data_IF_937051989757
#
_entry.id   IF_937051989757
#
_cell.length_a   1.000
_cell.length_b   1.000
_cell.length_c   1.000
_cell.angle_alpha   90.00
_cell.angle_beta   90.00
_cell.angle_gamma   90.00
#
_symmetry.space_group_name_H-M   'P 1'
#
loop_
_entity.id
_entity.type
_entity.pdbx_description
1 polymer ?
#
# COMPACT_ATOMS: atom_id res chain seq x y z
N UNK A 1 8.58 10.46 -12.96
CA UNK A 1 10.15 10.45 -11.88
C UNK A 1 10.27 8.89 -11.18
N UNK A 2 11.27 8.61 -10.74
CA UNK A 2 11.64 7.08 -10.03
C UNK A 2 11.40 7.98 -8.30
N UNK A 3 10.41 6.92 -7.63
CA UNK A 3 9.79 7.13 -6.48
C UNK A 3 10.74 6.63 -5.33
N UNK A 4 11.11 7.19 -4.56
CA UNK A 4 12.09 6.41 -2.93
C UNK A 4 11.21 5.94 -1.92
N UNK A 5 11.56 5.05 -1.26
CA UNK A 5 11.22 4.83 -0.08
C UNK A 5 10.26 5.95 1.00
N UNK A 6 11.23 6.95 1.22
CA UNK A 6 10.45 8.40 1.80
C UNK A 6 9.03 8.73 1.15
N UNK A 7 8.51 8.70 0.07
CA UNK A 7 7.37 9.37 -0.44
C UNK A 7 6.61 8.24 -0.15
N UNK A 8 6.75 6.88 -0.84
CA UNK A 8 6.00 5.68 -0.05
C UNK A 8 5.69 6.07 1.74
N UNK A 9 6.78 6.65 2.41
CA UNK A 9 5.92 7.04 3.79
C UNK A 9 5.08 8.01 3.81
N UNK A 10 5.30 8.88 3.14
CA UNK A 10 4.68 10.24 3.01
C UNK A 10 3.16 9.96 2.62
N UNK A 11 2.83 8.90 1.79
CA UNK A 11 1.45 8.26 1.39
C UNK A 11 0.47 7.47 2.26
N UNK A 12 1.43 6.87 3.16
CA UNK A 12 1.39 5.55 4.24
C UNK A 12 0.91 6.64 5.52
N UNK A 13 1.45 8.31 5.92
CA UNK A 13 1.19 9.21 6.95
C UNK A 13 -0.22 9.64 5.88
N UNK A 14 -0.40 9.99 4.81
CA UNK A 14 -1.57 11.01 4.92
C UNK A 14 -2.98 9.96 4.91
N UNK A 15 -2.48 8.73 4.50
CA UNK A 15 -3.90 7.90 4.65
C UNK A 15 -4.18 7.64 6.18
N UNK A 16 -2.89 7.14 6.82
CA UNK A 16 -3.24 7.38 8.22
C UNK A 16 -3.46 8.11 9.33
N UNK A 17 -3.46 9.53 8.79
CA UNK A 17 -4.31 10.57 9.38
C UNK A 17 -5.82 10.53 9.24
N UNK A 18 -5.89 10.36 7.64
CA UNK A 18 -7.23 10.28 7.79
C UNK A 18 -8.64 9.01 8.42
N UNK A 19 -7.60 7.85 8.57
CA UNK A 19 -8.31 7.17 9.23
C UNK A 19 -8.35 7.12 10.76
N UNK A 20 -7.44 8.09 11.35
CA UNK A 20 -7.34 8.34 12.70
C UNK A 20 -9.05 9.42 12.85
N UNK A 21 -9.93 9.68 12.34
CA UNK A 21 -10.97 10.69 12.19
C UNK A 21 -12.21 10.04 12.07
N UNK A 22 -12.13 9.02 11.34
CA UNK A 22 -13.60 7.84 11.01
C UNK A 22 -13.76 7.20 12.06
N UNK A 23 -14.70 7.84 12.63
CA UNK A 23 -15.88 7.07 13.24
C UNK A 23 -16.35 5.74 13.03
N UNK A 24 -15.42 4.67 13.76
CA UNK A 24 -15.22 3.11 13.25
C UNK A 24 -17.03 2.76 13.55
N UNK A 25 -17.53 2.13 12.76
CA UNK A 25 -18.71 0.92 13.18
C UNK A 25 -17.85 -0.50 13.25
N UNK A 26 -17.91 -0.90 14.22
CA UNK A 26 -17.27 -2.15 14.76
C UNK A 26 -17.90 -3.08 13.95
N UNK A 27 -17.84 -3.23 12.83
CA UNK A 27 -17.81 -4.83 11.67
C UNK A 27 -16.90 -5.80 12.19
N UNK A 28 -16.68 -6.81 12.87
CA UNK A 28 -15.66 -7.56 12.92
C UNK A 28 -15.30 -7.98 11.96
N UNK A 29 -14.36 -7.83 11.11
CA UNK A 29 -13.67 -8.19 9.88
C UNK A 29 -12.43 -9.32 10.39
N UNK A 30 -12.57 -10.26 9.68
CA UNK A 30 -11.30 -11.56 9.82
C UNK A 30 -10.33 -10.38 9.38
N UNK A 31 -9.42 -10.65 10.03
CA UNK A 31 -7.74 -10.14 9.92
C UNK A 31 -7.19 -10.48 9.02
N UNK A 32 -6.92 -9.71 8.20
CA UNK A 32 -5.62 -10.52 6.62
C UNK A 32 -4.51 -10.61 7.88
N UNK A 33 -3.77 -11.62 7.57
CA UNK A 33 -2.65 -11.98 7.48
C UNK A 33 -1.63 -11.30 6.49
N UNK A 34 -0.42 -10.53 6.97
CA UNK A 34 0.83 -10.47 6.21
C UNK A 34 0.90 -11.57 5.33
N UNK A 35 1.51 -12.61 4.91
CA UNK A 35 1.42 -13.53 4.25
C UNK A 35 0.27 -13.06 3.29
N UNK A 36 -1.02 -13.42 3.73
CA UNK A 36 -1.91 -12.92 2.50
C UNK A 36 -2.43 -11.91 1.65
N UNK A 37 -1.87 -10.61 2.26
CA UNK A 37 -1.44 -9.26 2.03
C UNK A 37 -0.33 -8.97 0.84
N UNK A 38 0.95 -9.86 1.62
CA UNK A 38 1.98 -9.99 0.16
C UNK A 38 1.43 -10.96 -1.16
N UNK A 39 0.77 -11.93 -0.73
CA UNK A 39 0.12 -12.77 -1.79
C UNK A 39 -1.12 -12.10 -2.44
N UNK A 40 -1.90 -11.01 -1.74
CA UNK A 40 -2.84 -10.03 -3.07
C UNK A 40 -2.19 -9.44 -3.47
N UNK A 41 -1.30 -8.40 -3.03
CA UNK A 41 -0.50 -7.37 -3.67
C UNK A 41 0.70 -7.97 -4.80
N UNK A 42 0.80 -9.22 -4.62
CA UNK A 42 2.02 -9.46 -5.89
C UNK A 42 0.61 -10.25 -6.98
N UNK A 43 -0.13 -10.55 -6.45
CA UNK A 43 -1.53 -11.62 -7.67
C UNK A 43 -1.61 -10.16 -8.45
N UNK A 44 -2.31 -8.79 -7.68
CA UNK A 44 -2.78 -7.44 -8.57
C UNK A 44 -1.41 -6.87 -9.28
N UNK A 45 -0.47 -6.93 -9.12
CA UNK A 45 1.07 -6.05 -9.49
C UNK A 45 1.23 -7.38 -10.65
N UNK A 46 0.97 -9.07 -10.73
CA UNK A 46 1.19 -9.72 -12.32
C UNK A 46 0.23 -9.50 -13.28
N UNK A 47 -1.04 -9.18 -12.66
CA UNK A 47 -2.22 -9.19 -12.90
C UNK A 47 -1.97 -8.23 -14.08
N UNK A 48 -2.18 -6.72 -13.33
CA UNK A 48 -1.92 -5.62 -14.21
C UNK A 48 -0.63 -4.46 -14.12
N UNK A 49 -0.03 -5.36 -14.08
CA UNK A 49 1.50 -4.27 -14.43
C UNK A 49 1.83 -3.66 -13.75
N UNK A 50 1.03 -2.49 -12.70
CA UNK A 50 1.22 -1.56 -12.03
C UNK A 50 0.24 -1.72 -11.26
N UNK A 51 0.13 -0.64 -9.93
CA UNK A 51 -0.28 -0.71 -8.69
C UNK A 51 -0.51 0.27 -8.25
N UNK A 52 -1.72 1.28 -7.61
CA UNK A 52 -1.74 2.52 -6.98
C UNK A 52 -1.66 1.94 -5.74
N UNK A 53 -0.30 2.43 -5.22
CA UNK A 53 -0.13 2.32 -3.36
C UNK A 53 -1.45 3.43 -2.84
N UNK A 54 -1.88 4.56 -3.36
CA UNK A 54 -2.21 5.19 -2.22
C UNK A 54 -3.91 4.36 -2.58
N UNK A 55 -4.67 3.78 -3.74
CA UNK A 55 -5.58 3.54 -3.44
C UNK A 55 -5.76 1.90 -3.05
N UNK A 56 -4.41 1.00 -2.74
CA UNK A 56 -4.44 -0.24 -1.53
C UNK A 56 -4.18 0.80 -0.41
N UNK A 57 -3.87 1.73 -0.03
CA UNK A 57 -4.08 2.03 1.49
C UNK A 57 -5.51 2.59 1.75
N UNK A 58 -6.22 2.78 1.05
CA UNK A 58 -7.44 3.74 1.27
C UNK A 58 -8.10 2.47 1.22
N UNK A 59 -8.26 1.25 0.64
CA UNK A 59 -8.63 0.07 1.08
C UNK A 59 -8.84 -0.60 2.43
N UNK A 60 -7.80 -0.35 3.35
CA UNK A 60 -7.51 -0.30 4.79
C UNK A 60 -8.62 0.12 5.48
N UNK A 61 -9.25 -0.89 6.17
CA UNK A 61 -10.20 -0.78 7.33
C UNK A 61 -9.89 0.35 9.05
N UNK A 62 -8.52 -0.13 9.13
CA UNK A 62 -8.15 0.17 10.18
C UNK A 62 -6.28 0.57 10.68
N UNK A 63 -6.06 0.72 11.14
CA UNK A 63 -4.53 1.23 11.26
C UNK A 63 -3.37 0.09 11.50
N UNK A 64 -4.23 -1.32 11.65
CA UNK A 64 -3.29 -2.54 11.97
C UNK A 64 -2.88 -3.29 10.34
N UNK A 65 -4.49 -2.97 9.32
CA UNK A 65 -4.43 -3.39 8.08
C UNK A 65 -3.84 -2.78 7.12
N UNK A 66 -3.81 -1.15 7.44
CA UNK A 66 -2.65 -0.29 6.77
C UNK A 66 -1.22 -0.13 7.24
N UNK A 67 -0.91 -0.47 8.55
CA UNK A 67 0.63 -1.18 8.48
C UNK A 67 0.97 -2.52 8.15
N UNK A 68 0.09 -3.14 7.66
CA UNK A 68 0.49 -4.41 7.63
C UNK A 68 0.60 -4.81 5.58
N UNK A 69 -0.38 -4.00 5.14
CA UNK A 69 -0.44 -3.39 3.78
C UNK A 69 0.92 -2.25 3.28
N UNK A 70 1.41 -1.73 4.12
CA UNK A 70 2.81 -1.09 4.48
C UNK A 70 4.14 -2.31 4.25
N UNK A 71 4.00 -2.48 5.26
CA UNK A 71 5.00 -3.90 5.40
C UNK A 71 5.36 -4.90 4.37
N UNK A 72 3.70 -5.01 3.72
CA UNK A 72 3.93 -5.93 2.48
C UNK A 72 4.28 -5.65 1.36
N UNK A 73 4.16 -4.27 1.24
CA UNK A 73 4.59 -3.17 -0.16
C UNK A 73 6.26 -3.26 -0.06
N UNK A 74 7.00 -2.90 1.66
CA UNK A 74 8.34 -2.48 1.61
C UNK A 74 8.78 -4.20 1.55
N UNK A 75 8.40 -5.03 1.82
CA UNK A 75 8.93 -6.57 1.76
C UNK A 75 9.14 -7.04 -0.28
N UNK A 76 7.73 -6.61 -0.79
CA UNK A 76 7.43 -6.81 -2.25
C UNK A 76 8.95 -5.72 -2.96
N UNK A 77 9.45 -4.73 -2.01
CA UNK A 77 9.98 -3.65 -3.09
C UNK A 77 11.84 -4.41 -2.59
N UNK A 78 11.41 -5.03 -1.54
CA UNK A 78 13.07 -5.77 -1.21
C UNK A 78 13.14 -6.87 -1.93
N UNK A 79 11.95 -7.89 -2.18
CA UNK A 79 12.39 -8.65 -3.11
C UNK A 79 11.92 -9.26 -4.31
N UNK A 80 11.19 -8.43 -4.84
CA UNK A 80 10.69 -8.75 -6.29
C UNK A 80 11.43 -7.63 -7.05
N UNK A 81 11.66 -8.05 -8.35
CA UNK A 81 11.97 -7.08 -9.53
C UNK A 81 10.83 -5.87 -9.66
N UNK A 82 10.61 -4.70 -8.84
CA UNK A 82 9.55 -3.92 -9.21
C UNK A 82 10.24 -2.73 -8.54
N UNK A 83 10.01 -1.90 -9.64
CA UNK A 83 10.25 -0.38 -9.54
C UNK A 83 9.02 0.78 -8.69
N UNK A 84 9.29 1.86 -7.74
CA UNK A 84 8.34 2.59 -7.23
C UNK A 84 8.27 3.75 -8.31
N UNK A 85 7.02 4.17 -9.19
CA UNK A 85 7.20 5.23 -9.69
C UNK A 85 6.05 6.39 -9.13
N UNK A 86 6.67 7.72 -9.48
CA UNK A 86 5.63 8.71 -9.42
C UNK A 86 5.33 9.74 -10.53
N UNK A 87 3.95 9.65 -10.43
CA UNK A 87 3.46 10.50 -11.99
C UNK A 87 3.73 12.28 -11.87
N UNK A 88 3.57 12.33 -10.37
CA UNK A 88 3.31 14.16 -10.60
C UNK A 88 4.41 14.05 -9.07
N UNK A 89 4.98 15.52 -8.25
CA UNK A 89 6.00 15.41 -7.30
C UNK A 89 4.51 15.65 -6.12
N UNK A 90 4.37 14.59 -4.94
CA UNK A 90 3.54 14.79 -3.88
C UNK A 90 2.11 13.79 -4.29
N UNK A 91 2.26 13.33 -5.76
CA UNK A 91 1.34 12.15 -6.67
C UNK A 91 1.36 11.36 -5.75
N UNK A 92 0.24 10.33 -6.73
CA UNK A 92 0.35 9.03 -5.80
C UNK A 92 1.58 8.33 -6.29
N UNK A 93 1.59 7.08 -5.76
CA UNK A 93 2.83 6.76 -6.03
C UNK A 93 2.65 4.94 -6.57
N UNK A 94 2.97 4.46 -8.05
CA UNK A 94 2.96 2.99 -8.71
C UNK A 94 3.90 2.45 -8.24
N UNK A 95 3.60 1.18 -7.81
CA UNK A 95 4.40 -0.13 -7.95
C UNK A 95 4.32 -0.91 -9.21
N UNK A 96 5.05 -0.57 -9.79
CA UNK A 96 4.86 -1.14 -11.20
C UNK A 96 6.22 -2.54 -11.66
N UNK A 97 5.64 -3.71 -12.20
CA UNK A 97 6.58 -4.57 -12.26
C UNK A 97 7.53 -4.50 -13.62
N UNK A 98 8.96 -4.71 -13.35
CA UNK A 98 10.12 -4.31 -14.18
C UNK A 98 9.99 -5.29 -15.64
#
# INVERSE_FOLDING_TARGET
>A
VDATVFDLLSIFQKVAERHKNEVKMEIEREEVSLADMIKDLKRRIFEHGEISLLKVFEEMHNKRELVTAFIAVLEIVRTESVRLMQKATFGDIILRKV
#
